data_IF_100358699268
#
_entry.id   IF_100358699268
#
_cell.length_a   1.000
_cell.length_b   1.000
_cell.length_c   1.000
_cell.angle_alpha   90.00
_cell.angle_beta   90.00
_cell.angle_gamma   90.00
#
_symmetry.space_group_name_H-M   'P 1'
#
loop_
_entity.id
_entity.type
_entity.pdbx_description
1 polymer ?
#
# COMPACT_ATOMS: atom_id res chain seq x y z
N UNK A 1 17.81 -13.91 -4.67
CA UNK A 1 17.52 -13.47 -3.59
C UNK A 1 18.28 -14.79 -2.63
N UNK A 2 19.11 -14.02 -1.55
CA UNK A 2 19.73 -14.83 -0.50
C UNK A 2 18.41 -15.15 0.42
N UNK A 3 18.64 -16.15 1.86
CA UNK A 3 17.82 -16.17 2.33
C UNK A 3 18.13 -15.07 3.56
N UNK A 4 19.62 -14.91 3.60
CA UNK A 4 19.61 -13.20 4.41
C UNK A 4 18.71 -12.22 3.78
N UNK A 5 19.11 -11.62 2.53
CA UNK A 5 18.08 -10.60 1.91
C UNK A 5 16.56 -11.13 2.18
N UNK A 6 16.29 -12.24 1.78
CA UNK A 6 14.76 -12.57 2.27
C UNK A 6 14.34 -12.03 3.77
N UNK A 7 15.18 -12.51 4.78
CA UNK A 7 14.69 -12.22 6.05
C UNK A 7 15.24 -10.99 6.20
N UNK A 8 15.84 -9.95 6.14
CA UNK A 8 16.12 -8.59 6.10
C UNK A 8 14.53 -7.99 5.45
N UNK A 9 14.06 -8.21 4.27
CA UNK A 9 12.78 -7.75 3.66
C UNK A 9 11.58 -8.29 4.76
N UNK A 10 11.58 -9.13 4.91
CA UNK A 10 10.69 -9.59 5.92
C UNK A 10 10.86 -9.04 7.42
N UNK A 11 11.53 -8.57 7.88
CA UNK A 11 12.02 -7.38 9.02
C UNK A 11 11.38 -6.11 9.06
N UNK A 12 11.76 -5.73 7.41
CA UNK A 12 11.11 -4.15 7.23
C UNK A 12 9.90 -4.29 6.59
N UNK A 13 9.46 -5.35 5.88
CA UNK A 13 7.72 -5.30 6.14
C UNK A 13 6.91 -5.90 7.61
N UNK A 14 7.38 -6.17 8.22
CA UNK A 14 6.84 -6.71 9.04
C UNK A 14 6.46 -5.59 10.40
N UNK A 15 7.67 -4.34 10.41
CA UNK A 15 8.10 -3.11 10.72
C UNK A 15 7.13 -2.33 10.10
N UNK A 16 6.78 -2.08 8.92
CA UNK A 16 5.73 -0.97 8.32
C UNK A 16 4.36 -1.82 8.75
N UNK A 17 4.21 -3.21 8.93
CA UNK A 17 2.85 -3.57 8.99
C UNK A 17 2.49 -3.31 10.68
N UNK A 18 2.94 -3.23 11.85
CA UNK A 18 2.91 -2.51 13.04
C UNK A 18 2.57 -1.48 12.98
N UNK A 19 3.57 -0.46 12.00
CA UNK A 19 3.27 1.05 12.04
C UNK A 19 1.77 1.46 11.06
N UNK A 20 1.39 1.10 10.04
CA UNK A 20 0.54 0.87 9.11
C UNK A 20 -1.00 0.68 10.39
N UNK A 21 -0.53 -0.57 11.21
CA UNK A 21 -1.46 -1.27 11.24
C UNK A 21 -2.13 -0.44 12.99
N UNK A 22 -1.22 0.38 13.61
CA UNK A 22 -1.48 1.42 14.59
C UNK A 22 -1.90 2.52 14.22
N UNK A 23 -0.56 3.16 13.05
CA UNK A 23 -1.92 4.70 12.23
C UNK A 23 -3.44 4.22 12.38
N UNK A 24 -3.64 3.16 11.82
CA UNK A 24 -5.09 2.87 11.56
C UNK A 24 -6.19 2.76 12.44
N UNK A 25 -5.70 2.00 13.40
CA UNK A 25 -6.26 2.17 14.60
C UNK A 25 -6.25 2.90 15.44
N UNK A 26 -5.07 3.72 15.97
CA UNK A 26 -5.17 5.64 16.05
C UNK A 26 -6.39 6.67 15.39
N UNK A 27 -5.97 6.92 14.00
CA UNK A 27 -6.89 7.13 13.41
C UNK A 27 -8.25 6.99 13.57
N UNK A 28 -8.74 5.53 13.72
CA UNK A 28 -10.34 5.06 13.85
C UNK A 28 -10.53 5.69 15.24
N UNK A 29 -10.01 5.55 16.17
CA UNK A 29 -10.13 6.16 17.52
C UNK A 29 -10.45 7.78 17.48
N UNK A 30 -9.48 8.10 16.90
CA UNK A 30 -9.57 9.75 16.86
C UNK A 30 -11.27 9.92 15.99
N UNK A 31 -11.25 9.66 15.38
CA UNK A 31 -12.39 10.07 14.33
C UNK A 31 -13.79 9.36 14.84
N UNK A 32 -13.85 8.50 15.89
CA UNK A 32 -14.40 7.88 17.11
C UNK A 32 -14.73 9.14 18.16
N UNK A 33 -14.27 9.95 18.18
CA UNK A 33 -13.71 10.81 19.62
C UNK A 33 -13.88 12.23 18.98
N UNK A 34 -13.66 12.76 17.91
CA UNK A 34 -13.89 13.89 17.39
C UNK A 34 -14.98 15.00 17.17
N UNK A 35 -16.09 13.61 17.28
CA UNK A 35 -17.48 14.46 16.93
C UNK A 35 -18.12 15.62 17.47
N UNK A 36 -17.03 16.58 18.75
CA UNK A 36 -18.11 17.09 19.86
C UNK A 36 -17.77 18.75 18.99
N UNK A 37 -17.31 18.98 18.44
CA UNK A 37 -17.16 20.84 18.50
C UNK A 37 -18.08 21.03 16.62
N UNK A 38 -19.27 21.38 16.97
CA UNK A 38 -20.19 22.34 16.34
C UNK A 38 -18.98 23.35 15.39
N UNK A 39 -18.42 24.18 15.93
CA UNK A 39 -17.89 25.41 15.60
C UNK A 39 -17.04 25.04 14.57
N UNK A 40 -16.83 23.91 13.85
CA UNK A 40 -15.95 23.90 12.81
C UNK A 40 -16.22 23.03 11.92
N UNK A 41 -18.10 22.95 11.27
CA UNK A 41 -18.11 21.99 10.56
C UNK A 41 -17.98 22.03 9.04
N UNK A 42 -17.99 23.33 8.50
CA UNK A 42 -17.30 23.57 7.29
C UNK A 42 -15.30 23.14 7.02
N UNK A 43 -14.90 23.48 8.09
CA UNK A 43 -13.26 23.30 8.22
C UNK A 43 -13.28 21.54 8.42
N UNK A 44 -14.25 20.93 9.01
CA UNK A 44 -14.55 19.58 9.49
C UNK A 44 -14.90 18.22 8.27
N UNK A 45 -15.49 18.95 7.45
CA UNK A 45 -15.95 18.42 6.10
C UNK A 45 -14.24 18.07 5.33
N UNK A 46 -13.62 19.14 5.29
CA UNK A 46 -12.37 18.68 4.23
C UNK A 46 -11.34 18.02 4.93
N UNK A 47 -11.29 18.56 6.16
CA UNK A 47 -10.44 17.36 7.14
C UNK A 47 -10.61 15.98 7.33
N UNK A 48 -12.21 15.85 7.28
CA UNK A 48 -12.58 14.31 7.05
C UNK A 48 -12.23 13.31 6.41
N UNK A 49 -12.57 14.47 5.00
CA UNK A 49 -12.29 13.71 3.20
C UNK A 49 -10.74 13.64 3.09
N UNK A 50 -10.04 14.58 3.79
CA UNK A 50 -8.54 14.92 3.68
C UNK A 50 -7.99 13.09 4.89
N UNK A 51 -9.06 13.35 5.87
CA UNK A 51 -8.61 11.57 6.90
C UNK A 51 -8.57 10.82 6.38
N UNK A 52 -9.99 10.32 5.56
CA UNK A 52 -10.67 9.22 4.72
C UNK A 52 -10.05 9.19 3.59
N UNK A 53 -8.93 10.57 2.69
CA UNK A 53 -7.99 9.35 2.08
C UNK A 53 -7.08 8.83 2.57
N UNK A 54 -6.66 9.78 3.31
CA UNK A 54 -5.16 9.41 4.17
C UNK A 54 -5.28 8.00 4.80
N UNK A 55 -6.38 7.31 5.02
CA UNK A 55 -6.93 6.20 5.79
C UNK A 55 -6.85 5.10 4.69
N UNK A 56 -7.36 5.20 4.01
CA UNK A 56 -7.91 4.48 2.51
C UNK A 56 -6.33 4.10 2.15
N UNK A 57 -5.13 5.17 1.61
CA UNK A 57 -4.05 4.56 1.62
C UNK A 57 -3.44 4.23 2.55
N UNK A 58 -3.73 4.60 3.50
CA UNK A 58 -2.69 3.63 4.68
C UNK A 58 -3.55 2.12 4.38
N UNK A 59 -4.56 1.85 4.13
CA UNK A 59 -5.02 0.42 4.24
C UNK A 59 -4.77 -0.23 2.95
N UNK A 60 -4.50 0.54 2.05
CA UNK A 60 -4.38 0.26 0.73
C UNK A 60 -2.57 -0.70 0.81
N UNK A 61 -1.91 0.27 1.60
CA UNK A 61 -0.61 -0.08 1.63
C UNK A 61 -0.68 -0.77 3.03
N UNK A 62 -0.87 -1.17 3.70
CA UNK A 62 -0.85 -2.52 4.45
C UNK A 62 -1.57 -3.82 3.82
N UNK A 63 -2.44 -3.50 3.11
CA UNK A 63 -2.69 -4.74 1.98
C UNK A 63 -1.51 -5.67 1.44
N UNK A 64 -0.69 -3.99 0.58
CA UNK A 64 0.11 -4.67 0.06
C UNK A 64 1.74 -5.24 0.84
N UNK A 65 1.77 -3.97 2.10
CA UNK A 65 2.73 -5.15 2.73
C UNK A 65 1.99 -6.55 3.54
N UNK A 66 1.07 -6.64 3.56
CA UNK A 66 0.88 -8.12 4.16
C UNK A 66 0.94 -9.17 2.88
N UNK A 67 0.52 -9.07 1.39
CA UNK A 67 0.54 -9.54 0.81
C UNK A 67 2.37 -9.86 -0.03
N UNK A 68 2.82 -9.00 0.44
CA UNK A 68 4.89 -9.17 0.44
C UNK A 68 4.97 -10.04 1.49
N UNK A 69 4.61 -9.92 2.65
CA UNK A 69 4.96 -10.95 3.40
C UNK A 69 4.25 -12.30 3.29
N UNK A 70 2.97 -12.50 2.66
CA UNK A 70 2.84 -13.98 2.35
C UNK A 70 3.71 -14.02 0.93
N UNK A 71 3.96 -13.61 0.00
CA UNK A 71 5.22 -13.70 -1.19
C UNK A 71 6.05 -14.29 -0.61
N UNK A 72 6.61 -13.97 0.75
CA UNK A 72 8.01 -14.50 1.19
C UNK A 72 7.95 -15.35 1.32
N UNK A 73 6.72 -16.15 2.18
CA UNK A 73 6.43 -17.04 3.05
C UNK A 73 6.16 -18.53 2.07
N UNK A 74 5.29 -17.96 0.83
CA UNK A 74 5.48 -19.07 -0.57
C UNK A 74 6.74 -19.32 -1.44
N UNK A 75 7.07 -18.37 -1.39
CA UNK A 75 8.77 -18.44 -1.72
C UNK A 75 8.74 -17.55 -3.39
N UNK A 76 7.39 -16.70 -4.14
CA UNK A 76 7.29 -16.08 -4.54
C UNK A 76 7.56 -14.48 -4.54
N UNK A 77 8.38 -13.83 -3.38
CA UNK A 77 8.90 -12.66 -2.85
C UNK A 77 10.04 -12.38 -4.44
N UNK A 78 9.60 -10.70 -4.74
CA UNK A 78 10.55 -10.59 -5.96
C UNK A 78 10.91 -10.42 -7.07
N UNK A 79 9.42 -11.38 -7.37
CA UNK A 79 8.48 -12.38 -8.82
C UNK A 79 7.67 -11.16 -9.14
N UNK A 80 7.94 -10.39 -10.18
CA UNK A 80 6.70 -9.88 -10.85
C UNK A 80 5.51 -10.78 -11.23
N UNK A 81 4.33 -10.00 -10.34
CA UNK A 81 3.21 -10.80 -10.80
C UNK A 81 2.74 -10.83 -11.98
N UNK A 82 2.89 -10.17 -12.87
CA UNK A 82 2.94 -9.83 -14.28
C UNK A 82 3.43 -10.18 -15.42
N UNK A 83 4.49 -10.05 -15.00
CA UNK A 83 5.31 -10.90 -16.33
C UNK A 83 6.01 -12.13 -15.91
N UNK A 84 6.49 -12.44 -14.44
CA UNK A 84 7.02 -13.29 -14.04
C UNK A 84 8.54 -13.30 -13.98
N UNK A 85 9.55 -12.43 -14.36
CA UNK A 85 10.51 -11.70 -14.13
C UNK A 85 11.11 -11.55 -12.94
N UNK A 86 12.40 -11.38 -12.79
CA UNK A 86 12.81 -10.57 -11.27
C UNK A 86 12.49 -9.59 -11.39
N UNK A 87 11.69 -8.82 -9.93
CA UNK A 87 12.03 -7.66 -10.21
C UNK A 87 13.37 -7.02 -9.52
N UNK A 88 13.43 -5.78 -10.09
CA UNK A 88 14.79 -5.01 -9.93
C UNK A 88 15.01 -5.07 -8.54
N UNK A 89 16.52 -5.56 -7.63
CA UNK A 89 16.78 -5.35 -6.36
C UNK A 89 16.70 -3.77 -5.73
N UNK A 90 16.80 -2.78 -6.67
CA UNK A 90 17.34 -1.36 -6.58
C UNK A 90 15.48 -0.87 -5.83
N UNK A 91 14.54 -1.53 -7.08
CA UNK A 91 13.14 -1.04 -6.82
C UNK A 91 12.32 -1.75 -5.45
N UNK A 92 12.84 -2.91 -5.13
CA UNK A 92 12.30 -3.96 -3.87
C UNK A 92 12.82 -2.58 -2.35
N UNK A 93 14.33 -2.46 -2.92
CA UNK A 93 15.12 -1.41 -1.94
C UNK A 93 14.32 -0.31 -1.56
N UNK A 94 13.70 0.25 -2.28
CA UNK A 94 12.51 1.55 -2.42
C UNK A 94 11.51 1.09 -1.90
N UNK A 95 10.90 -0.02 -2.61
CA UNK A 95 9.44 -0.26 -2.46
C UNK A 95 9.51 -1.90 -2.20
N UNK A 96 9.38 -2.12 -0.88
CA UNK A 96 9.61 -3.49 -0.08
C UNK A 96 8.47 -4.12 -0.74
N UNK A 97 7.26 -3.88 -0.66
CA UNK A 97 5.93 -4.22 -1.28
C UNK A 97 5.61 -4.06 -2.64
N UNK A 98 6.49 -3.98 -3.40
CA UNK A 98 6.51 -4.30 -5.10
C UNK A 98 5.90 -5.61 -5.44
N UNK A 99 4.86 -5.53 -6.27
CA UNK A 99 4.59 -6.97 -6.59
C UNK A 99 5.04 -7.36 -8.25
N UNK A 100 4.62 -5.63 -8.92
CA UNK A 100 5.07 -5.60 -10.04
C UNK A 100 6.48 -4.93 -10.61
N UNK A 101 6.97 -5.56 -11.67
CA UNK A 101 8.38 -4.56 -12.16
C UNK A 101 8.05 -3.22 -12.62
N UNK A 102 8.90 -2.25 -12.86
CA UNK A 102 8.44 -1.04 -13.21
C UNK A 102 7.10 -1.28 -14.55
N UNK A 103 7.64 -1.53 -15.51
CA UNK A 103 7.02 -1.95 -16.57
C UNK A 103 5.59 -2.68 -16.71
N UNK A 104 5.52 -3.18 -16.07
CA UNK A 104 3.72 -3.83 -15.01
C UNK A 104 3.19 -3.14 -14.73
N UNK A 105 3.82 -2.64 -14.12
CA UNK A 105 3.23 -1.65 -13.10
C UNK A 105 2.68 -0.27 -13.73
N UNK A 106 3.63 0.01 -14.66
CA UNK A 106 3.01 1.40 -15.58
C UNK A 106 2.12 0.75 -16.56
N UNK A 107 1.77 -0.44 -16.95
CA UNK A 107 0.75 -0.71 -17.60
C UNK A 107 -0.75 -0.86 -16.56
N UNK A 108 -0.20 -1.27 -15.45
CA UNK A 108 -1.38 -1.21 -14.64
C UNK A 108 -1.87 -0.13 -14.03
N UNK A 109 -1.16 0.95 -14.07
CA UNK A 109 -1.12 2.48 -13.70
C UNK A 109 -1.96 2.74 -14.81
N UNK A 110 -1.92 2.42 -16.19
CA UNK A 110 -2.34 3.04 -17.66
C UNK A 110 -4.04 2.48 -17.26
N UNK A 111 -4.30 0.65 -17.20
CA UNK A 111 -5.30 0.27 -17.29
C UNK A 111 -6.59 1.35 -16.25
N UNK A 112 -5.82 1.42 -14.92
CA UNK A 112 -6.87 2.17 -13.71
C UNK A 112 -6.63 3.35 -14.47
N UNK A 113 -6.21 4.22 -14.90
CA UNK A 113 -6.49 5.84 -15.24
C UNK A 113 -6.94 5.19 -16.39
N UNK A 114 -7.38 4.58 -17.10
CA UNK A 114 -8.07 4.60 -18.65
C UNK A 114 -9.19 3.35 -18.70
N UNK A 115 -9.83 3.24 -18.18
CA UNK A 115 -10.76 2.14 -18.11
C UNK A 115 -11.95 2.66 -18.50
N UNK A 116 -12.48 3.93 -18.91
CA UNK A 116 -13.58 4.48 -19.60
C UNK A 116 -13.16 4.59 -21.25
N UNK A 117 -11.90 5.00 -21.19
CA UNK A 117 -11.30 5.22 -22.75
C UNK A 117 -11.64 3.70 -23.58
N UNK A 118 -11.26 2.57 -22.98
CA UNK A 118 -10.98 1.08 -23.35
C UNK A 118 -12.80 1.05 -23.58
N UNK A 119 -13.45 1.48 -22.84
CA UNK A 119 -14.93 1.20 -22.77
C UNK A 119 -15.75 1.96 -24.20
N UNK A 120 -15.00 3.25 -24.39
CA UNK A 120 -15.43 3.77 -25.13
C UNK A 120 -15.21 3.95 -26.89
N UNK A 121 -14.05 3.05 -26.64
CA UNK A 121 -13.71 2.70 -27.93
C UNK A 121 -14.10 1.38 -28.97
#
# INVERSE_FOLDING_TARGET
MTKTEMNAFRRVLSRRQLELGNSNSIRDGLAIGSSSDELDRTQDASDRDYAMSSLERSSDRLREVRSALRRIESGTFGICSGCEENINPKRLAAIPWAQFCITCQETADREQAEPALVLAA
#
